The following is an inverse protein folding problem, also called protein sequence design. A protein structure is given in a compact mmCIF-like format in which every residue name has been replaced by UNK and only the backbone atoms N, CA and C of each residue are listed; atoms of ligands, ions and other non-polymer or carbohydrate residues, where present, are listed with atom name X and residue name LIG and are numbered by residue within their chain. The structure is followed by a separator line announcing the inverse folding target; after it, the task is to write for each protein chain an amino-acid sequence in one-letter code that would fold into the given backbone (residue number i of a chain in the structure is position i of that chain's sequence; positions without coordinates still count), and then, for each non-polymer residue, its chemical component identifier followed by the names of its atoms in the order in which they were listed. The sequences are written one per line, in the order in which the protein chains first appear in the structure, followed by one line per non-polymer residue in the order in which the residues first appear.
data_IF_097167061021
#
_entry.id   IF_097167061021
#
_cell.length_a   1.000
_cell.length_b   1.000
_cell.length_c   1.000
_cell.angle_alpha   90.00
_cell.angle_beta   90.00
_cell.angle_gamma   90.00
#
_symmetry.space_group_name_H-M   'P 1'
#
loop_
_entity.id
_entity.type
_entity.pdbx_description
1 polymer ?
#
# COMPACT_ATOMS: atom_id res chain seq x y z
N UNK A 1 -8.21 16.89 26.33
CA UNK A 1 -6.32 17.44 25.80
C UNK A 1 -6.06 18.12 27.46
N UNK A 2 -5.14 17.95 28.12
CA UNK A 2 -5.24 18.44 29.57
C UNK A 2 -4.72 19.56 29.56
N UNK A 3 -4.51 20.58 28.83
CA UNK A 3 -4.35 22.17 28.98
C UNK A 3 -5.81 22.49 28.69
N UNK A 4 -6.84 21.49 28.54
CA UNK A 4 -8.26 22.21 28.61
C UNK A 4 -8.85 22.14 29.93
N UNK A 5 -8.19 20.87 30.09
CA UNK A 5 -8.84 20.84 31.88
C UNK A 5 -8.16 21.13 32.99
N UNK A 6 -6.48 21.55 32.87
CA UNK A 6 -6.06 22.68 33.46
C UNK A 6 -6.63 23.89 33.33
N UNK A 7 -7.25 24.42 31.84
CA UNK A 7 -7.30 25.99 32.22
C UNK A 7 -9.09 25.80 33.04
N UNK A 8 -9.95 24.90 32.87
CA UNK A 8 -11.12 24.74 33.31
C UNK A 8 -10.77 25.07 34.93
N UNK A 9 -9.59 24.00 35.60
CA UNK A 9 -9.06 24.19 36.65
C UNK A 9 -8.81 25.60 37.55
N UNK A 10 -8.14 26.50 36.73
CA UNK A 10 -7.57 27.96 36.63
C UNK A 10 -8.64 28.57 36.75
N UNK A 11 -9.78 28.49 35.82
CA UNK A 11 -10.99 29.72 35.44
C UNK A 11 -11.68 29.33 36.80
N UNK A 12 -11.58 28.31 37.51
CA UNK A 12 -12.72 28.08 38.53
C UNK A 12 -12.31 28.35 39.51
N UNK A 13 -9.86 27.99 39.64
CA UNK A 13 -9.71 29.06 40.83
C UNK A 13 -9.86 30.36 40.88
N UNK A 14 -9.71 31.22 39.67
CA UNK A 14 -9.56 32.37 39.40
C UNK A 14 -10.79 33.14 40.09
N UNK A 15 -12.27 32.68 39.39
CA UNK A 15 -13.62 32.96 40.42
C UNK A 15 -13.57 33.23 41.95
N UNK A 16 -12.91 31.86 42.56
CA UNK A 16 -13.07 32.03 43.59
C UNK A 16 -12.06 32.97 44.55
N UNK A 17 -11.09 33.41 43.56
CA UNK A 17 -9.72 34.40 44.33
C UNK A 17 -9.80 35.45 43.67
N UNK A 18 -10.41 36.16 42.76
CA UNK A 18 -10.46 37.26 41.85
C UNK A 18 -9.05 37.48 41.22
N UNK A 19 -7.94 36.65 41.28
CA UNK A 19 -7.32 36.90 40.43
C UNK A 19 -7.07 36.46 39.10
N UNK A 20 -6.42 37.13 38.27
CA UNK A 20 -6.55 36.50 36.63
C UNK A 20 -5.46 35.59 36.74
N UNK A 21 -5.46 34.50 35.41
CA UNK A 21 -4.50 33.50 35.10
C UNK A 21 -4.30 33.28 33.74
N UNK A 22 -3.54 33.40 33.31
CA UNK A 22 -2.81 33.14 32.43
C UNK A 22 -3.26 31.45 31.86
N UNK A 23 -4.11 31.51 30.64
CA UNK A 23 -4.91 30.30 29.86
C UNK A 23 -3.20 29.00 29.19
N UNK A 24 -2.81 28.78 29.60
CA UNK A 24 -2.22 27.65 28.81
C UNK A 24 -2.54 27.17 27.61
N UNK A 25 -1.31 27.59 27.17
CA UNK A 25 -1.54 27.39 25.60
C UNK A 25 -1.63 25.49 25.01
N UNK A 26 -2.34 24.99 23.63
CA UNK A 26 -2.21 24.12 23.50
C UNK A 26 -0.43 23.89 23.07
N UNK A 27 -0.35 22.31 22.43
CA UNK A 27 0.93 21.96 22.49
C UNK A 27 1.56 22.49 20.69
N UNK A 28 2.48 22.95 20.76
CA UNK A 28 2.89 23.41 19.64
C UNK A 28 3.17 22.44 18.12
N UNK A 29 3.40 20.90 18.48
CA UNK A 29 3.27 19.66 17.58
C UNK A 29 2.37 19.12 17.90
N UNK A 30 2.05 17.88 17.06
CA UNK A 30 0.72 17.31 17.37
C UNK A 30 -0.56 17.57 17.94
N UNK A 31 -0.89 18.98 17.94
CA UNK A 31 -2.42 19.08 18.51
C UNK A 31 -3.07 19.66 17.43
N UNK A 32 -4.39 19.31 17.10
CA UNK A 32 -5.30 20.06 16.05
C UNK A 32 -6.22 20.50 17.25
N UNK A 33 -6.57 21.84 17.40
CA UNK A 33 -7.11 22.11 17.62
C UNK A 33 -8.97 22.05 17.12
N UNK A 34 -9.96 21.30 18.04
CA UNK A 34 -11.13 20.92 18.08
C UNK A 34 -12.11 22.04 18.71
N UNK A 35 -12.58 22.98 17.64
CA UNK A 35 -13.27 23.90 18.83
C UNK A 35 -14.62 24.53 17.58
N UNK A 36 -15.51 25.14 18.15
CA UNK A 36 -16.71 25.49 17.52
C UNK A 36 -16.69 25.91 15.92
N UNK A 37 -15.26 27.00 15.84
CA UNK A 37 -15.08 27.56 14.73
C UNK A 37 -14.39 26.57 13.52
N UNK A 38 -13.57 25.52 14.35
CA UNK A 38 -13.60 24.33 13.43
C UNK A 38 -14.28 23.06 12.19
N UNK A 39 -15.34 23.60 13.54
CA UNK A 39 -16.51 22.35 13.32
C UNK A 39 -17.21 23.25 12.02
N UNK A 40 -17.73 24.60 12.18
CA UNK A 40 -18.59 25.22 11.14
C UNK A 40 -17.59 25.26 10.13
N UNK A 41 -16.28 25.45 9.87
CA UNK A 41 -15.93 25.62 8.41
C UNK A 41 -15.77 23.82 7.83
N UNK A 42 -15.68 22.75 8.57
CA UNK A 42 -15.67 21.65 7.70
C UNK A 42 -17.25 21.53 7.56
N UNK A 43 -18.34 21.87 8.07
CA UNK A 43 -19.35 21.55 7.63
C UNK A 43 -19.58 22.65 6.17
N UNK A 44 -19.28 23.86 6.70
CA UNK A 44 -19.66 24.73 5.12
C UNK A 44 -18.52 24.62 4.12
N UNK A 45 -17.20 23.67 4.33
CA UNK A 45 -15.86 23.72 3.19
C UNK A 45 -17.20 22.71 2.51
N UNK A 46 -16.45 22.86 0.92
CA UNK A 46 -16.61 21.97 -0.07
C UNK A 46 -15.63 20.61 0.30
N UNK A 47 -16.12 19.26 0.08
CA UNK A 47 -15.17 18.16 0.30
C UNK A 47 -14.22 18.15 -0.74
N UNK A 48 -12.98 17.60 0.20
CA UNK A 48 -11.59 17.34 -0.47
C UNK A 48 -11.73 16.42 -1.75
N UNK A 49 -11.19 16.83 -3.05
CA UNK A 49 -11.35 15.65 -3.74
C UNK A 49 -10.22 14.37 -3.50
N UNK A 50 -11.37 13.47 -3.20
CA UNK A 50 -10.47 12.13 -2.84
C UNK A 50 -9.11 11.93 -3.89
N UNK A 51 -8.08 11.85 -3.42
CA UNK A 51 -6.76 11.40 -4.06
C UNK A 51 -6.11 9.85 -3.31
N UNK A 52 -5.85 9.14 -4.69
CA UNK A 52 -5.91 8.18 -4.65
C UNK A 52 -3.72 8.02 -4.32
N UNK A 53 -3.54 6.99 -3.30
CA UNK A 53 -2.29 6.24 -3.31
C UNK A 53 -1.99 5.20 -3.99
N UNK A 54 -2.53 4.86 -5.04
CA UNK A 54 -2.78 3.50 -5.73
C UNK A 54 -1.59 2.98 -6.14
N UNK A 55 -0.66 1.79 -6.07
CA UNK A 55 0.40 1.23 -6.59
C UNK A 55 0.24 0.47 -6.81
N UNK A 56 0.66 -0.46 -8.17
CA UNK A 56 0.76 -1.25 -8.71
C UNK A 56 1.90 -2.08 -8.24
N UNK A 57 1.92 -3.19 -7.74
CA UNK A 57 3.14 -4.13 -7.34
C UNK A 57 2.91 -5.32 -7.75
N UNK A 58 3.80 -6.57 -7.85
CA UNK A 58 3.71 -7.76 -8.07
C UNK A 58 2.64 -8.18 -7.38
N UNK A 59 3.28 -8.15 -5.87
CA UNK A 59 1.64 -9.04 -4.94
C UNK A 59 0.50 -8.97 -5.43
N UNK A 60 0.25 -7.62 -5.26
CA UNK A 60 -1.48 -6.79 -6.35
C UNK A 60 -1.51 -7.61 -7.30
N UNK A 61 -1.00 -7.43 -8.42
CA UNK A 61 -1.02 -8.10 -9.50
C UNK A 61 -1.21 -9.57 -9.23
N UNK A 62 -0.63 -10.13 -8.74
CA UNK A 62 -0.92 -11.90 -8.67
C UNK A 62 -2.16 -12.09 -7.61
N UNK A 63 -2.31 -11.19 -6.74
CA UNK A 63 -3.86 -11.52 -6.09
C UNK A 63 -4.92 -10.84 -6.63
N UNK A 64 -4.71 -10.18 -7.82
CA UNK A 64 -5.91 -9.90 -8.90
C UNK A 64 -5.94 -10.96 -10.20
N UNK A 65 -4.72 -11.70 -10.27
CA UNK A 65 -4.73 -12.38 -10.94
C UNK A 65 -5.24 -14.00 -10.31
N UNK A 66 -4.76 -14.22 -9.59
CA UNK A 66 -5.70 -15.44 -8.95
C UNK A 66 -6.74 -15.80 -8.33
N UNK A 67 -7.76 -14.50 -8.91
CA UNK A 67 -9.44 -15.14 -8.98
C UNK A 67 -9.61 -15.73 -9.84
N UNK A 68 -10.83 -16.51 -9.03
CA UNK A 68 -11.52 -17.10 -10.55
C UNK A 68 -12.11 -16.26 -11.36
N UNK A 69 -12.58 -15.21 -11.76
CA UNK A 69 -12.71 -14.45 -12.83
C UNK A 69 -11.13 -14.37 -13.59
N UNK A 70 -12.03 -13.29 -14.33
CA UNK A 70 -10.79 -12.55 -15.27
C UNK A 70 -10.26 -11.87 -14.38
N UNK A 71 -8.78 -11.96 -13.95
CA UNK A 71 -8.12 -11.11 -13.16
C UNK A 71 -7.52 -9.74 -14.56
N UNK A 72 -7.55 -9.97 -15.30
CA UNK A 72 -6.88 -9.01 -16.86
C UNK A 72 -8.00 -7.66 -16.69
N UNK A 73 -9.02 -8.28 -16.41
CA UNK A 73 -10.38 -7.34 -16.30
C UNK A 73 -10.42 -7.10 -15.48
N UNK A 74 -10.23 -7.75 -14.18
CA UNK A 74 -10.73 -6.61 -12.92
C UNK A 74 -9.46 -6.04 -12.93
N UNK A 75 -8.01 -5.87 -12.79
CA UNK A 75 -7.07 -5.22 -13.41
C UNK A 75 -7.07 -3.21 -13.86
N UNK A 76 -7.49 -4.02 -15.01
CA UNK A 76 -8.24 -2.85 -16.04
C UNK A 76 -9.24 -1.49 -15.29
N UNK A 77 -10.07 -2.19 -14.40
CA UNK A 77 -11.26 -1.94 -13.58
C UNK A 77 -10.34 -1.44 -12.22
N UNK A 78 -9.80 -1.62 -11.56
CA UNK A 78 -9.17 -1.38 -10.87
C UNK A 78 -8.24 0.04 -11.02
N UNK A 79 -7.41 -0.12 -11.70
CA UNK A 79 -6.93 1.58 -12.80
C UNK A 79 -7.96 2.22 -13.23
N UNK A 80 -8.87 2.02 -13.82
CA UNK A 80 -10.16 2.51 -14.27
C UNK A 80 -10.75 3.30 -13.29
N UNK A 81 -11.32 3.05 -12.26
CA UNK A 81 -12.03 3.61 -11.22
C UNK A 81 -10.98 4.20 -9.88
N UNK A 82 -10.09 4.21 -10.09
CA UNK A 82 -9.15 4.81 -8.64
C UNK A 82 -9.62 6.38 -9.22
N UNK A 83 -9.05 7.00 -8.27
CA UNK A 83 -9.15 8.66 -7.97
C UNK A 83 -8.08 8.94 -8.10
N UNK A 84 -7.24 8.89 -8.80
CA UNK A 84 -5.87 9.22 -9.93
C UNK A 84 -6.33 10.03 -11.32
N UNK A 85 -5.34 11.24 -11.91
CA UNK A 85 -5.55 11.74 -13.10
C UNK A 85 -5.37 10.86 -13.96
N UNK A 86 -5.57 11.33 -15.49
CA UNK A 86 -5.23 10.18 -16.53
C UNK A 86 -3.90 10.46 -17.02
N UNK A 87 -3.06 11.18 -16.55
CA UNK A 87 -1.94 10.92 -16.91
C UNK A 87 -1.09 9.78 -15.38
N UNK A 88 -1.26 9.54 -14.54
CA UNK A 88 -0.97 8.27 -13.37
C UNK A 88 -1.99 7.15 -13.83
N UNK A 89 -3.22 7.48 -14.21
CA UNK A 89 -4.03 6.32 -14.77
C UNK A 89 -3.20 5.45 -16.08
N UNK A 90 -2.66 6.32 -17.05
CA UNK A 90 -1.80 6.06 -18.23
C UNK A 90 -0.85 5.10 -17.47
N UNK A 91 0.24 5.64 -16.84
CA UNK A 91 1.89 5.55 -15.78
C UNK A 91 1.69 3.92 -15.31
N UNK A 92 0.14 3.90 -14.68
CA UNK A 92 -0.17 3.00 -13.63
C UNK A 92 -0.64 1.37 -14.80
N UNK A 93 -1.39 1.41 -15.66
CA UNK A 93 -1.52 0.97 -17.08
C UNK A 93 -0.40 0.37 -17.85
N UNK A 94 0.85 1.05 -17.96
CA UNK A 94 2.17 1.34 -18.36
C UNK A 94 3.12 -0.11 -17.23
N UNK A 95 2.62 0.21 -16.11
CA UNK A 95 3.71 -0.34 -14.77
C UNK A 95 3.07 -1.71 -14.85
N UNK A 96 1.23 -1.93 -14.87
CA UNK A 96 1.11 -2.99 -14.49
C UNK A 96 1.18 -4.18 -15.43
N UNK A 97 1.57 -3.47 -17.11
CA UNK A 97 1.57 -4.49 -17.92
C UNK A 97 2.98 -5.08 -18.18
N UNK A 98 3.93 -3.68 -17.74
CA UNK A 98 5.49 -4.30 -17.39
C UNK A 98 5.74 -5.52 -16.31
N UNK A 99 4.90 -5.48 -15.30
CA UNK A 99 5.02 -6.38 -13.72
C UNK A 99 4.64 -7.19 -14.70
N UNK A 100 3.13 -7.59 -15.09
CA UNK A 100 2.34 -8.63 -15.86
C UNK A 100 3.73 -9.25 -16.64
N UNK A 101 3.90 -8.52 -18.23
CA UNK A 101 5.41 -9.36 -18.90
C UNK A 101 5.96 -10.34 -18.15
N UNK A 102 6.90 -9.25 -17.24
CA UNK A 102 8.17 -9.86 -15.75
C UNK A 102 7.80 -11.07 -15.60
N UNK A 103 6.29 -10.79 -14.92
CA UNK A 103 5.60 -12.39 -14.37
C UNK A 103 5.48 -13.84 -15.14
N UNK A 104 5.39 -13.15 -16.50
CA UNK A 104 4.77 -14.42 -18.05
C UNK A 104 6.61 -15.03 -17.77
N UNK A 105 7.35 -14.04 -18.14
CA UNK A 105 9.01 -14.30 -18.84
C UNK A 105 9.75 -15.51 -17.73
N UNK A 106 8.98 -15.18 -16.13
CA UNK A 106 9.64 -15.99 -15.21
C UNK A 106 8.80 -17.06 -15.05
N UNK A 107 7.58 -17.63 -16.02
CA UNK A 107 6.36 -18.51 -15.85
C UNK A 107 5.63 -18.96 -14.11
N UNK A 108 5.74 -17.69 -13.83
CA UNK A 108 4.74 -17.42 -12.44
C UNK A 108 3.20 -17.74 -12.99
N UNK A 109 3.39 -16.82 -13.78
CA UNK A 109 2.05 -16.61 -14.45
C UNK A 109 1.69 -17.59 -15.90
N UNK A 110 0.76 -18.22 -16.60
CA UNK A 110 0.96 -19.01 -17.47
C UNK A 110 -0.71 -18.48 -18.08
N UNK A 111 -0.56 -18.36 -19.55
CA UNK A 111 -1.75 -18.41 -20.03
C UNK A 111 -2.29 -19.80 -20.01
N UNK A 112 -4.28 -19.67 -19.60
CA UNK A 112 -4.71 -20.52 -19.88
C UNK A 112 -6.06 -20.56 -20.54
N UNK A 113 -6.54 -21.92 -21.59
CA UNK A 113 -7.83 -21.28 -22.35
C UNK A 113 -9.30 -21.86 -21.35
N UNK A 114 -10.10 -20.55 -21.33
CA UNK A 114 -10.82 -20.27 -20.30
C UNK A 114 -11.75 -21.40 -21.13
N UNK A 115 -12.58 -22.45 -20.13
CA UNK A 115 -13.26 -23.29 -20.51
C UNK A 115 -14.76 -22.36 -20.71
N UNK A 116 -15.10 -21.60 -20.16
CA UNK A 116 -16.20 -20.89 -20.17
C UNK A 116 -15.92 -19.13 -20.31
N UNK A 117 -16.96 -18.53 -21.24
CA UNK A 117 -16.22 -17.06 -21.15
C UNK A 117 -16.88 -16.25 -19.94
N UNK A 118 -15.50 -15.50 -19.73
CA UNK A 118 -15.42 -14.74 -18.55
C UNK A 118 -14.64 -15.29 -17.52
N UNK A 119 -14.54 -16.61 -17.65
CA UNK A 119 -13.26 -17.12 -16.76
C UNK A 119 -12.01 -16.72 -16.90
N UNK A 120 -10.88 -16.50 -16.03
CA UNK A 120 -9.14 -16.39 -15.79
C UNK A 120 -8.82 -16.83 -16.74
N UNK A 121 -8.21 -16.25 -18.25
CA UNK A 121 -7.39 -16.31 -18.76
C UNK A 121 -5.81 -16.82 -18.68
N UNK A 122 -5.31 -16.39 -16.91
CA UNK A 122 -4.14 -16.35 -17.06
C UNK A 122 -4.15 -17.44 -15.20
N UNK A 123 -3.69 -18.48 -15.00
CA UNK A 123 -3.57 -19.03 -13.91
C UNK A 123 -2.04 -18.30 -13.64
N UNK A 124 -2.37 -18.90 -12.15
CA UNK A 124 -0.43 -18.23 -11.43
C UNK A 124 -0.23 -19.55 -11.00
N UNK A 125 1.25 -20.06 -10.82
CA UNK A 125 1.39 -21.00 -10.05
C UNK A 125 1.84 -21.10 -8.58
N UNK A 126 1.22 -21.92 -8.42
CA UNK A 126 0.64 -21.90 -7.07
C UNK A 126 1.73 -22.75 -5.70
N UNK A 127 2.60 -23.19 -6.34
CA UNK A 127 3.36 -23.52 -5.81
C UNK A 127 4.71 -22.37 -5.00
N UNK A 128 4.68 -21.17 -6.14
CA UNK A 128 5.63 -19.95 -5.79
C UNK A 128 4.70 -19.59 -4.48
N UNK A 129 3.33 -19.40 -4.37
CA UNK A 129 2.61 -18.00 -4.07
C UNK A 129 2.60 -18.90 -2.29
N UNK A 130 2.56 -19.93 -2.20
CA UNK A 130 2.49 -20.46 -0.15
C UNK A 130 3.63 -20.04 0.70
N UNK A 131 4.61 -19.92 -0.35
CA UNK A 131 5.79 -19.82 0.30
C UNK A 131 6.89 -18.55 -0.10
N UNK A 132 6.38 -17.73 -0.72
CA UNK A 132 6.80 -16.46 -1.25
C UNK A 132 6.14 -15.33 -1.14
N UNK A 133 6.44 -14.30 -0.26
CA UNK A 133 6.10 -13.32 -0.60
C UNK A 133 6.84 -12.29 -1.10
N UNK A 134 5.71 -12.38 -2.62
CA UNK A 134 6.19 -11.18 -3.25
C UNK A 134 6.23 -9.59 -3.32
N UNK A 135 6.31 -9.04 -1.84
CA UNK A 135 5.94 -7.69 -1.44
C UNK A 135 7.50 -6.91 -1.78
N UNK A 136 8.79 -7.89 -2.23
CA UNK A 136 9.69 -6.91 -1.77
C UNK A 136 9.89 -6.58 -3.79
N UNK A 137 10.71 -5.82 -3.97
CA UNK A 137 10.95 -5.18 -5.28
C UNK A 137 11.92 -6.18 -5.88
N UNK A 138 12.96 -6.19 -5.00
CA UNK A 138 13.62 -7.67 -5.39
C UNK A 138 13.50 -9.17 -5.54
N UNK A 139 12.01 -9.83 -5.01
CA UNK A 139 11.80 -10.71 -5.45
C UNK A 139 11.97 -11.74 -5.95
N UNK A 140 11.94 -11.24 -7.37
CA UNK A 140 12.53 -12.14 -8.63
C UNK A 140 13.60 -12.12 -8.93
N UNK A 141 14.29 -11.08 -8.75
CA UNK A 141 15.98 -10.87 -8.68
C UNK A 141 16.62 -12.39 -7.93
N UNK A 142 15.61 -12.95 -7.00
CA UNK A 142 16.41 -13.55 -5.56
C UNK A 142 15.79 -14.93 -6.62
N UNK A 143 14.97 -15.26 -7.28
CA UNK A 143 14.26 -16.34 -7.93
C UNK A 143 15.70 -17.08 -8.54
N UNK A 144 15.82 -15.75 -10.25
CA UNK A 144 16.84 -16.11 -10.65
C UNK A 144 18.11 -16.36 -10.72
N UNK A 145 18.33 -15.61 -9.46
CA UNK A 145 19.72 -16.11 -8.87
C UNK A 145 20.37 -17.11 -8.12
N UNK A 146 18.93 -17.21 -7.24
CA UNK A 146 19.14 -19.17 -6.42
C UNK A 146 19.71 -19.92 -7.71
N UNK A 147 18.81 -20.24 -8.55
CA UNK A 147 19.03 -20.70 -9.59
C UNK A 147 20.50 -20.46 -10.65
N UNK A 148 21.78 -19.53 -10.36
CA UNK A 148 22.16 -19.75 -10.89
C UNK A 148 23.57 -20.33 -10.01
N UNK A 149 23.37 -20.54 -8.38
CA UNK A 149 24.26 -20.69 -7.61
C UNK A 149 24.19 -22.27 -7.15
N UNK A 150 25.55 -22.66 -7.40
CA UNK A 150 25.85 -23.77 -7.64
C UNK A 150 25.78 -24.92 -6.26
N UNK A 151 24.45 -25.60 -6.26
CA UNK A 151 24.19 -26.10 -5.17
C UNK A 151 24.80 -27.21 -4.40
N UNK A 152 25.77 -27.82 -5.20
CA UNK A 152 27.17 -28.60 -4.32
C UNK A 152 28.40 -27.85 -3.87
N UNK A 153 27.84 -26.30 -3.95
CA UNK A 153 28.77 -25.66 -3.71
C UNK A 153 29.05 -25.66 -1.77
N UNK A 154 30.19 -26.25 -1.26
CA UNK A 154 30.00 -25.74 0.61
C UNK A 154 29.41 -24.82 1.02
N UNK A 155 29.79 -23.31 0.45
CA UNK A 155 29.06 -22.09 0.33
C UNK A 155 27.94 -21.96 -0.12
N UNK A 156 27.18 -23.11 -0.36
CA UNK A 156 25.59 -22.54 -0.63
C UNK A 156 24.93 -21.60 0.18
N UNK A 157 24.67 -22.20 1.20
CA UNK A 157 24.07 -22.20 2.29
C UNK A 157 24.52 -20.56 2.65
N UNK A 158 25.47 -20.19 2.91
CA UNK A 158 26.05 -18.50 3.08
C UNK A 158 25.69 -17.89 2.31
N UNK A 159 25.96 -18.01 0.77
CA UNK A 159 25.80 -17.05 -0.26
C UNK A 159 23.91 -17.12 -0.55
N UNK A 160 23.02 -17.80 0.05
CA UNK A 160 21.57 -17.82 -0.15
C UNK A 160 21.55 -16.94 1.10
N UNK A 161 21.94 -16.65 2.14
CA UNK A 161 22.03 -16.14 3.24
C UNK A 161 22.23 -14.72 3.02
N UNK A 162 23.43 -15.20 2.09
CA UNK A 162 24.14 -13.13 1.84
C UNK A 162 23.41 -12.79 0.98
N UNK A 163 22.72 -13.34 0.01
CA UNK A 163 21.71 -13.03 -0.86
C UNK A 163 20.57 -12.42 -0.62
N UNK A 164 20.22 -13.15 0.45
CA UNK A 164 18.96 -13.09 0.99
C UNK A 164 18.61 -11.70 1.88
N UNK A 165 19.91 -11.53 2.86
CA UNK A 165 19.90 -10.10 3.41
C UNK A 165 20.68 -8.86 2.59
N UNK A 166 21.05 -9.15 1.49
CA UNK A 166 21.29 -8.09 0.42
C UNK A 166 19.70 -7.50 -0.33
N UNK A 167 18.26 -8.54 -0.10
CA UNK A 167 17.12 -8.01 -0.44
C UNK A 167 15.99 -7.45 0.54
N UNK A 168 16.39 -7.73 1.67
CA UNK A 168 15.77 -7.42 2.79
C UNK A 168 16.04 -6.01 3.72
#
# INVERSE_FOLDING_TARGET
PEHVIENKKLAAKSLKTGKRFAKKQPPEKGFVPWDNSTFERLIHSEPEPLKSSFQVTHSMLLNVLSRKEDGCIAMKHLIRDCHEDKSAKLSLRKRAFQLFRSLVEKKIIEFCKPEIPGLAKVQVNLDLQDDFSMNQPLSLYLIDTLQKLDKESPDYALNVLSLTESIV
#
